data_IF_988342299050
#
_entry.id   IF_988342299050
#
_cell.length_a   1.000
_cell.length_b   1.000
_cell.length_c   1.000
_cell.angle_alpha   90.00
_cell.angle_beta   90.00
_cell.angle_gamma   90.00
#
_symmetry.space_group_name_H-M   'P 1'
#
loop_
_entity.id
_entity.type
_entity.pdbx_description
1 polymer ?
#
# COMPACT_ATOMS: atom_id res chain seq x y z
N UNK A 1 71.33 90.24 -39.51
CA UNK A 1 71.84 88.95 -39.04
C UNK A 1 70.86 88.41 -39.15
N UNK A 2 70.07 87.09 -40.11
CA UNK A 2 68.86 86.32 -39.69
C UNK A 2 67.90 86.42 -39.55
N UNK A 3 66.67 86.88 -40.52
CA UNK A 3 65.08 86.37 -40.52
C UNK A 3 65.11 85.94 -42.02
N UNK A 4 65.33 84.60 -42.62
CA UNK A 4 65.13 83.76 -43.35
C UNK A 4 64.92 82.67 -43.56
N UNK A 5 63.55 81.47 -43.03
CA UNK A 5 63.43 80.53 -43.24
C UNK A 5 61.93 80.07 -42.63
N UNK A 6 60.94 80.16 -43.15
CA UNK A 6 59.77 79.32 -42.83
C UNK A 6 58.49 79.58 -43.41
N UNK A 7 58.73 79.22 -44.54
CA UNK A 7 57.38 80.10 -45.28
C UNK A 7 57.25 78.78 -46.60
N UNK A 8 57.71 77.88 -46.28
CA UNK A 8 57.77 76.36 -47.49
C UNK A 8 57.28 74.92 -46.74
N UNK A 9 56.67 75.13 -45.46
CA UNK A 9 55.99 73.72 -44.87
C UNK A 9 54.22 73.91 -44.84
N UNK A 10 53.88 74.73 -45.39
CA UNK A 10 52.27 74.53 -45.06
C UNK A 10 51.60 74.03 -46.37
N UNK A 11 51.99 73.85 -47.43
CA UNK A 11 51.72 73.48 -48.79
C UNK A 11 51.39 72.07 -48.71
N UNK A 12 52.39 71.35 -48.17
CA UNK A 12 52.24 69.48 -47.67
C UNK A 12 50.91 68.88 -46.87
N UNK A 13 50.54 69.39 -46.53
CA UNK A 13 49.57 69.47 -45.14
C UNK A 13 48.29 69.15 -45.65
N UNK A 14 47.80 69.73 -46.68
CA UNK A 14 46.51 69.84 -47.40
C UNK A 14 45.85 68.86 -48.10
N UNK A 15 47.01 68.26 -48.93
CA UNK A 15 46.94 67.07 -49.80
C UNK A 15 46.99 65.80 -49.49
N UNK A 16 46.77 65.35 -47.88
CA UNK A 16 46.49 63.69 -47.80
C UNK A 16 45.07 63.38 -47.05
N UNK A 17 44.53 64.41 -46.66
CA UNK A 17 43.44 64.29 -45.52
C UNK A 17 42.21 63.67 -46.84
N UNK A 18 42.43 63.80 -48.03
CA UNK A 18 40.82 63.33 -48.70
C UNK A 18 40.90 61.79 -49.18
N UNK A 19 42.12 61.05 -48.61
CA UNK A 19 42.08 59.69 -49.05
C UNK A 19 41.71 58.16 -48.09
N UNK A 20 41.40 58.76 -46.81
CA UNK A 20 40.87 57.95 -46.19
C UNK A 20 38.91 57.98 -45.61
N UNK A 21 38.54 58.22 -46.58
CA UNK A 21 36.80 58.04 -46.56
C UNK A 21 36.31 56.67 -47.28
N UNK A 22 37.12 55.43 -46.85
CA UNK A 22 36.89 54.14 -47.23
C UNK A 22 34.91 54.42 -47.15
N UNK A 23 34.49 54.36 -48.11
CA UNK A 23 32.82 53.96 -47.99
C UNK A 23 32.75 53.02 -47.14
N UNK A 24 32.72 53.10 -45.92
CA UNK A 24 31.51 52.17 -45.08
C UNK A 24 30.59 51.38 -45.85
N UNK A 25 30.68 50.52 -46.49
CA UNK A 25 29.52 49.42 -46.89
C UNK A 25 29.15 49.32 -46.20
N UNK A 26 27.99 49.92 -45.90
CA UNK A 26 27.04 49.22 -44.45
C UNK A 26 26.69 48.36 -44.79
N UNK A 27 27.03 47.20 -43.88
CA UNK A 27 26.82 45.58 -43.98
C UNK A 27 25.44 45.37 -44.06
N UNK A 28 24.58 44.94 -44.70
CA UNK A 28 23.24 44.47 -44.34
C UNK A 28 22.40 43.99 -43.30
N UNK A 29 21.94 44.86 -42.36
CA UNK A 29 22.12 43.94 -40.98
C UNK A 29 20.30 42.64 -41.11
N UNK A 30 21.43 41.28 -40.99
CA UNK A 30 20.35 40.33 -40.87
C UNK A 30 20.81 39.52 -39.46
N UNK A 31 20.17 39.53 -38.63
CA UNK A 31 20.20 39.17 -37.46
C UNK A 31 18.91 38.79 -36.31
N UNK A 32 18.75 38.22 -35.48
CA UNK A 32 17.66 37.73 -34.84
C UNK A 32 18.22 37.47 -33.03
N UNK A 33 17.08 37.50 -32.39
CA UNK A 33 17.08 36.87 -30.75
C UNK A 33 15.80 36.81 -30.86
N UNK A 34 15.73 35.42 -29.90
CA UNK A 34 14.80 34.65 -29.27
C UNK A 34 14.94 35.00 -27.73
N UNK A 35 14.00 35.70 -26.87
CA UNK A 35 14.44 35.60 -25.29
C UNK A 35 13.21 35.32 -24.57
N UNK A 36 13.37 34.22 -23.42
CA UNK A 36 12.22 35.00 -22.45
C UNK A 36 11.90 35.95 -22.60
N UNK A 37 10.14 36.49 -22.25
CA UNK A 37 9.99 37.70 -21.33
C UNK A 37 10.52 37.65 -20.05
N UNK A 38 10.69 36.88 -19.24
CA UNK A 38 11.04 37.13 -18.07
C UNK A 38 12.63 36.95 -18.07
N UNK A 39 13.05 37.09 -18.55
CA UNK A 39 14.90 37.58 -19.18
C UNK A 39 15.03 36.27 -19.03
N UNK A 40 16.74 36.18 -18.73
CA UNK A 40 17.19 34.88 -18.97
C UNK A 40 17.22 34.34 -20.62
N UNK A 41 17.71 33.15 -20.55
CA UNK A 41 18.08 32.20 -21.86
C UNK A 41 17.69 31.19 -21.73
N UNK A 42 16.58 30.59 -20.69
CA UNK A 42 16.02 29.24 -20.73
C UNK A 42 14.69 29.83 -20.61
N UNK A 43 14.05 29.32 -20.92
CA UNK A 43 12.46 28.54 -20.98
C UNK A 43 12.19 27.62 -19.16
N UNK A 44 11.82 28.14 -18.31
CA UNK A 44 11.67 27.52 -17.64
C UNK A 44 10.10 27.86 -16.97
N UNK A 45 9.04 26.17 -17.33
CA UNK A 45 8.16 26.20 -17.00
C UNK A 45 7.38 26.04 -15.16
N UNK A 46 8.78 25.64 -14.58
CA UNK A 46 8.49 25.58 -13.23
C UNK A 46 8.22 24.27 -12.47
N UNK A 47 7.55 24.34 -11.64
CA UNK A 47 7.03 22.86 -10.69
C UNK A 47 5.50 23.04 -11.78
N UNK A 48 5.12 21.39 -12.30
CA UNK A 48 3.82 21.64 -12.76
C UNK A 48 3.33 20.10 -12.36
N UNK A 49 2.15 20.19 -11.50
CA UNK A 49 1.38 19.39 -11.08
C UNK A 49 0.42 18.27 -12.29
N UNK A 50 0.67 17.43 -12.18
CA UNK A 50 -0.86 16.16 -12.91
C UNK A 50 -1.35 16.85 -13.41
N UNK A 51 -2.57 17.34 -12.07
CA UNK A 51 -3.47 18.09 -12.62
C UNK A 51 -3.82 19.24 -13.04
N UNK A 52 -2.69 20.53 -12.73
CA UNK A 52 -2.18 21.60 -13.21
C UNK A 52 -2.95 21.99 -14.62
N UNK A 53 -3.49 23.30 -14.76
CA UNK A 53 -3.97 23.83 -15.80
C UNK A 53 -2.57 23.93 -16.57
N UNK A 54 -2.65 24.39 -18.02
CA UNK A 54 -1.37 24.51 -18.64
C UNK A 54 -0.77 25.40 -18.22
N UNK A 55 0.61 25.65 -18.16
CA UNK A 55 1.78 26.59 -17.54
C UNK A 55 2.16 26.97 -18.72
N UNK A 56 2.25 28.56 -18.86
CA UNK A 56 2.52 29.27 -20.35
C UNK A 56 3.80 29.96 -19.77
N UNK A 57 4.62 29.71 -20.89
CA UNK A 57 5.69 31.07 -20.91
C UNK A 57 6.07 31.56 -22.28
N UNK A 58 6.68 32.65 -22.25
CA UNK A 58 6.63 33.69 -23.36
C UNK A 58 8.24 33.84 -23.94
N UNK A 59 8.17 33.86 -25.07
CA UNK A 59 9.79 34.04 -25.84
C UNK A 59 9.40 35.30 -26.84
N UNK A 60 10.15 36.52 -26.67
CA UNK A 60 10.10 37.68 -27.59
C UNK A 60 11.03 36.72 -28.66
N UNK A 61 10.69 37.41 -29.87
CA UNK A 61 11.38 37.32 -31.22
C UNK A 61 11.55 38.68 -31.68
N UNK A 62 13.00 39.42 -31.69
CA UNK A 62 13.64 40.43 -32.60
C UNK A 62 13.74 39.64 -33.54
N UNK A 63 13.42 40.75 -35.01
CA UNK A 63 13.99 40.57 -36.16
C UNK A 63 14.63 41.85 -36.52
N UNK A 64 15.74 42.05 -36.98
CA UNK A 64 16.61 42.90 -37.66
C UNK A 64 17.09 42.49 -38.77
N UNK A 65 16.35 43.40 -39.51
CA UNK A 65 16.70 43.08 -41.31
C UNK A 65 16.34 44.27 -42.04
N UNK A 66 17.61 44.27 -43.36
CA UNK A 66 17.92 46.11 -43.71
C UNK A 66 18.06 44.90 -45.29
N UNK A 67 18.02 43.84 -45.06
CA UNK A 67 18.35 42.67 -46.48
C UNK A 67 17.15 43.24 -47.85
N UNK A 68 16.21 43.84 -47.87
CA UNK A 68 14.91 44.00 -48.85
C UNK A 68 14.75 42.62 -49.36
N UNK A 69 14.71 41.73 -49.12
CA UNK A 69 14.27 40.22 -49.40
C UNK A 69 13.98 39.46 -48.44
N UNK A 70 12.45 39.04 -48.89
CA UNK A 70 11.71 38.07 -47.86
C UNK A 70 12.72 37.28 -47.28
N UNK A 71 11.99 36.75 -46.05
CA UNK A 71 12.70 35.51 -44.75
C UNK A 71 11.70 35.19 -44.36
N UNK A 72 12.27 33.73 -43.40
CA UNK A 72 11.44 32.78 -42.51
C UNK A 72 12.10 32.72 -41.77
N UNK A 73 11.63 32.41 -40.45
CA UNK A 73 12.36 32.39 -39.47
C UNK A 73 11.57 30.92 -38.81
N UNK A 74 12.22 29.28 -38.58
CA UNK A 74 11.98 28.51 -38.70
C UNK A 74 12.65 27.84 -37.12
N UNK A 75 11.46 27.41 -36.59
CA UNK A 75 11.65 26.37 -35.55
C UNK A 75 11.87 24.95 -35.40
N UNK A 76 12.99 24.04 -34.42
CA UNK A 76 12.68 22.86 -34.79
C UNK A 76 13.17 22.67 -33.17
N UNK A 77 12.55 21.36 -32.60
CA UNK A 77 12.75 21.20 -31.25
C UNK A 77 13.66 19.74 -31.58
N UNK A 78 14.43 20.38 -31.29
CA UNK A 78 16.24 19.67 -31.42
C UNK A 78 16.48 18.63 -30.46
N UNK A 79 16.03 18.69 -28.93
CA UNK A 79 15.64 17.79 -28.32
C UNK A 79 14.44 18.02 -27.06
N UNK A 80 13.82 16.42 -27.44
CA UNK A 80 12.24 16.86 -27.03
C UNK A 80 12.73 16.54 -25.35
N UNK A 81 11.85 17.13 -24.16
CA UNK A 81 11.67 17.05 -22.90
C UNK A 81 12.27 15.62 -22.14
N UNK A 82 13.44 15.77 -21.94
CA UNK A 82 13.52 14.35 -21.26
C UNK A 82 14.16 14.12 -19.80
N UNK A 83 13.93 13.54 -18.94
CA UNK A 83 14.64 13.27 -17.61
C UNK A 83 15.92 12.72 -17.51
N UNK A 84 16.67 12.95 -16.09
CA UNK A 84 17.87 12.23 -16.18
C UNK A 84 17.97 10.61 -16.81
N UNK A 85 16.85 9.92 -16.35
CA UNK A 85 16.53 8.52 -17.00
C UNK A 85 16.11 8.10 -18.24
N UNK A 86 16.04 9.15 -18.86
CA UNK A 86 16.14 9.06 -20.46
C UNK A 86 14.66 8.91 -20.92
N UNK A 87 13.80 8.89 -19.82
CA UNK A 87 12.32 9.19 -20.35
C UNK A 87 11.83 10.69 -20.44
N UNK A 88 11.21 10.21 -21.97
CA UNK A 88 10.95 11.62 -22.41
C UNK A 88 9.51 12.04 -22.47
N UNK A 89 9.10 13.28 -22.50
CA UNK A 89 7.49 13.87 -22.26
C UNK A 89 7.27 14.00 -23.93
N UNK A 90 5.81 13.46 -23.53
CA UNK A 90 5.21 13.13 -24.70
C UNK A 90 4.94 14.43 -25.48
N UNK A 91 5.09 14.37 -27.08
CA UNK A 91 5.30 15.41 -27.93
C UNK A 91 3.76 16.47 -27.65
N UNK A 92 2.59 15.72 -27.05
CA UNK A 92 1.84 16.75 -27.16
C UNK A 92 1.58 17.30 -25.96
N UNK A 93 2.00 16.72 -24.71
CA UNK A 93 2.41 17.86 -23.73
C UNK A 93 2.72 19.09 -24.32
N UNK A 94 3.53 19.53 -25.06
CA UNK A 94 4.40 20.69 -25.00
C UNK A 94 3.63 21.25 -26.40
N UNK A 95 3.72 22.81 -26.81
CA UNK A 95 2.75 23.31 -27.54
C UNK A 95 3.34 24.87 -27.53
N UNK A 96 3.32 25.26 -28.65
CA UNK A 96 3.35 26.81 -29.36
C UNK A 96 2.40 27.47 -30.10
N UNK A 97 1.93 28.61 -29.92
CA UNK A 97 1.40 29.76 -30.50
C UNK A 97 2.32 31.09 -30.43
N UNK A 98 1.89 31.87 -31.82
CA UNK A 98 2.33 33.34 -31.81
C UNK A 98 1.35 34.27 -31.52
N UNK A 99 1.50 35.47 -31.33
CA UNK A 99 1.02 36.76 -30.90
C UNK A 99 1.82 38.02 -31.91
N UNK A 100 0.84 38.18 -33.08
CA UNK A 100 1.56 39.28 -33.63
C UNK A 100 2.17 40.64 -32.81
N UNK A 101 3.32 40.86 -33.23
CA UNK A 101 4.19 41.97 -32.47
C UNK A 101 3.77 43.42 -33.33
N UNK A 102 4.72 44.09 -33.58
CA UNK A 102 5.23 45.83 -33.77
C UNK A 102 4.92 45.44 -35.43
N UNK A 103 5.50 44.95 -36.28
CA UNK A 103 4.89 44.65 -37.75
C UNK A 103 3.96 44.26 -38.06
N UNK A 104 3.23 44.44 -39.07
CA UNK A 104 1.79 43.77 -39.19
C UNK A 104 1.98 43.17 -40.65
N UNK A 105 3.12 43.00 -41.39
CA UNK A 105 3.26 42.48 -43.11
C UNK A 105 3.77 41.36 -42.71
N UNK A 106 3.88 41.06 -41.84
CA UNK A 106 4.98 39.15 -41.88
C UNK A 106 3.79 38.26 -41.50
N UNK A 107 3.73 36.97 -42.06
CA UNK A 107 2.55 36.01 -41.20
C UNK A 107 3.37 34.82 -40.58
N UNK A 108 2.46 35.15 -39.54
CA UNK A 108 2.85 34.15 -38.34
C UNK A 108 2.42 32.45 -38.92
N UNK A 109 3.30 32.12 -38.62
CA UNK A 109 2.45 30.20 -39.42
C UNK A 109 2.60 29.67 -38.08
N UNK A 110 2.00 30.27 -37.06
CA UNK A 110 1.81 29.25 -35.83
C UNK A 110 0.78 30.32 -35.07
N UNK A 111 -0.59 31.05 -35.93
CA UNK A 111 -1.73 31.90 -34.82
C UNK A 111 -2.39 31.09 -33.97
N UNK A 112 -2.39 29.62 -34.19
CA UNK A 112 -3.44 28.33 -33.31
C UNK A 112 -1.88 28.03 -32.48
N UNK A 113 -2.46 27.43 -31.37
CA UNK A 113 -2.01 26.54 -30.32
C UNK A 113 -1.67 25.12 -30.99
N UNK A 114 -0.43 24.97 -31.38
CA UNK A 114 -0.54 23.38 -31.53
C UNK A 114 1.05 22.90 -31.39
N UNK A 115 1.37 21.44 -31.44
CA UNK A 115 2.65 20.53 -30.96
C UNK A 115 3.67 21.28 -31.45
N UNK A 116 4.80 21.55 -30.31
CA UNK A 116 6.07 21.61 -30.84
C UNK A 116 6.51 20.39 -32.02
N UNK A 117 7.20 20.35 -32.84
CA UNK A 117 7.51 19.16 -33.66
C UNK A 117 9.31 19.51 -33.63
N UNK A 118 9.69 17.74 -34.22
CA UNK A 118 10.85 17.66 -34.03
C UNK A 118 11.55 18.28 -35.45
N UNK A 119 10.57 18.32 -36.39
CA UNK A 119 10.27 18.49 -37.73
C UNK A 119 10.89 20.01 -37.93
N UNK A 120 11.61 20.72 -38.79
CA UNK A 120 11.49 21.94 -39.00
C UNK A 120 9.99 22.53 -39.87
N UNK A 121 9.81 23.39 -38.94
CA UNK A 121 8.34 24.71 -38.93
C UNK A 121 8.62 25.78 -39.11
N UNK A 122 8.08 26.77 -40.23
CA UNK A 122 8.15 27.61 -40.17
C UNK A 122 7.48 28.46 -39.73
N UNK A 123 7.75 29.21 -38.61
CA UNK A 123 6.64 29.98 -37.40
C UNK A 123 6.49 31.17 -38.03
N UNK A 124 7.53 31.86 -38.45
CA UNK A 124 7.11 33.19 -39.31
C UNK A 124 7.42 33.31 -40.68
N UNK A 125 6.75 34.28 -41.65
CA UNK A 125 7.15 34.42 -42.76
C UNK A 125 7.61 36.07 -43.19
N UNK A 126 8.17 37.16 -43.51
CA UNK A 126 8.54 38.16 -43.86
C UNK A 126 7.49 38.18 -44.96
N UNK A 127 6.91 40.10 -44.90
CA UNK A 127 6.52 40.37 -46.22
C UNK A 127 7.88 40.15 -47.33
N UNK A 128 7.51 40.53 -48.43
CA UNK A 128 8.75 40.95 -49.97
C UNK A 128 9.73 41.76 -49.75
N UNK A 129 9.59 42.63 -48.97
CA UNK A 129 10.27 43.70 -48.56
C UNK A 129 11.44 43.24 -47.53
N UNK A 130 10.99 42.87 -46.76
CA UNK A 130 12.37 41.94 -45.96
C UNK A 130 12.58 42.72 -44.68
N UNK A 131 11.01 43.51 -43.98
CA UNK A 131 11.36 44.38 -43.09
C UNK A 131 11.72 43.48 -41.58
N UNK A 132 11.99 44.22 -40.28
CA UNK A 132 12.50 44.13 -39.18
C UNK A 132 11.21 43.89 -38.60
N UNK A 133 10.92 42.81 -37.84
CA UNK A 133 9.88 42.71 -37.02
C UNK A 133 10.18 42.03 -35.75
N UNK A 134 8.50 42.26 -34.41
CA UNK A 134 8.89 41.42 -33.73
C UNK A 134 7.85 40.94 -33.05
N UNK A 135 7.79 39.53 -32.21
CA UNK A 135 6.57 39.15 -32.00
C UNK A 135 6.60 38.28 -31.20
N UNK A 136 5.85 37.70 -30.33
CA UNK A 136 5.88 36.80 -29.56
C UNK A 136 5.31 35.25 -29.25
N UNK A 137 5.80 34.50 -28.92
CA UNK A 137 5.71 33.27 -28.79
C UNK A 137 5.14 32.60 -27.51
N UNK A 138 4.35 31.84 -27.62
CA UNK A 138 4.26 31.42 -26.40
C UNK A 138 4.01 29.95 -26.51
N UNK A 139 4.73 29.79 -25.32
CA UNK A 139 4.69 28.13 -25.25
C UNK A 139 4.67 27.42 -24.30
N UNK A 140 3.59 26.01 -24.37
CA UNK A 140 2.67 25.76 -23.17
C UNK A 140 2.73 24.25 -22.90
N UNK A 141 2.64 23.66 -21.39
CA UNK A 141 3.05 22.75 -21.27
C UNK A 141 1.75 22.04 -20.22
N UNK A 142 0.95 21.14 -21.02
CA UNK A 142 -0.50 20.69 -20.19
C UNK A 142 -0.01 18.92 -20.42
N UNK A 143 -0.82 18.67 -18.91
CA UNK A 143 -1.24 17.56 -19.01
C UNK A 143 -1.96 16.40 -20.26
N UNK A 144 -2.65 15.51 -19.96
CA UNK A 144 -2.01 14.44 -18.94
C UNK A 144 -0.80 13.75 -19.17
N UNK A 145 0.46 13.95 -17.71
CA UNK A 145 1.75 13.32 -17.63
C UNK A 145 1.70 11.92 -17.76
N UNK A 146 2.07 11.26 -18.76
CA UNK A 146 2.41 9.64 -18.62
C UNK A 146 3.60 9.48 -18.17
N UNK A 147 4.68 10.34 -17.84
CA UNK A 147 6.06 10.02 -17.03
C UNK A 147 6.33 10.32 -16.04
N UNK A 148 7.19 9.62 -15.29
CA UNK A 148 7.49 10.06 -14.06
C UNK A 148 7.98 11.28 -13.73
N UNK A 149 8.10 11.67 -12.13
CA UNK A 149 7.90 13.12 -11.80
C UNK A 149 9.31 13.47 -12.15
N UNK A 150 10.29 14.47 -11.98
CA UNK A 150 11.28 14.99 -12.21
C UNK A 150 11.53 16.21 -13.39
N UNK A 151 12.77 16.62 -13.54
CA UNK A 151 13.51 17.36 -13.87
C UNK A 151 13.39 17.13 -15.47
N UNK A 152 12.40 17.54 -16.70
CA UNK A 152 12.81 17.38 -17.72
C UNK A 152 13.44 18.26 -18.64
N UNK A 153 14.15 18.85 -19.29
CA UNK A 153 15.20 19.43 -20.12
C UNK A 153 14.91 18.96 -21.69
N UNK A 154 15.23 19.90 -22.53
CA UNK A 154 14.74 20.16 -23.96
C UNK A 154 15.30 21.08 -24.60
N UNK A 155 15.19 21.06 -25.81
CA UNK A 155 16.01 22.35 -26.37
C UNK A 155 14.98 22.41 -28.02
N UNK A 156 15.20 23.90 -28.50
CA UNK A 156 14.57 24.47 -29.45
C UNK A 156 15.38 25.04 -29.89
N UNK A 157 15.36 24.50 -31.23
CA UNK A 157 16.56 25.63 -32.47
C UNK A 157 15.54 26.89 -33.36
N UNK A 158 16.39 27.64 -33.32
CA UNK A 158 15.32 28.53 -34.02
C UNK A 158 16.20 29.35 -35.39
N UNK A 159 16.25 29.03 -36.83
CA UNK A 159 17.12 29.55 -37.71
C UNK A 159 16.41 30.40 -38.51
N UNK A 160 16.99 31.87 -38.70
CA UNK A 160 16.55 32.73 -39.77
C UNK A 160 17.28 32.65 -41.54
N UNK A 161 16.19 32.55 -41.93
CA UNK A 161 16.81 31.89 -43.32
C UNK A 161 16.47 32.91 -44.36
N UNK A 162 17.04 33.72 -45.34
CA UNK A 162 16.45 34.17 -46.41
C UNK A 162 16.18 33.43 -47.74
N UNK A 163 15.09 33.99 -48.14
CA UNK A 163 14.47 33.01 -49.48
C UNK A 163 15.58 33.02 -50.24
N UNK A 164 16.04 34.11 -50.68
CA UNK A 164 17.05 34.52 -52.18
C UNK A 164 18.21 35.06 -51.45
N UNK A 165 19.46 34.62 -51.19
CA UNK A 165 20.37 35.69 -51.19
C UNK A 165 21.67 35.61 -50.60
N UNK A 166 22.56 36.04 -50.34
CA UNK A 166 24.19 35.87 -49.97
C UNK A 166 24.46 35.81 -48.65
N UNK A 167 23.20 35.99 -48.01
CA UNK A 167 23.25 36.07 -46.59
C UNK A 167 23.11 34.57 -46.10
N UNK A 168 23.82 34.03 -45.28
CA UNK A 168 24.11 33.14 -44.58
C UNK A 168 22.98 33.26 -43.44
N UNK A 169 22.43 31.70 -43.35
CA UNK A 169 21.40 31.32 -42.06
C UNK A 169 22.10 31.59 -40.63
N UNK A 170 21.09 32.24 -40.30
CA UNK A 170 21.97 32.00 -38.19
C UNK A 170 20.86 31.62 -37.30
N UNK A 171 21.71 30.61 -36.53
CA UNK A 171 20.55 29.67 -35.40
C UNK A 171 20.90 30.06 -34.30
N UNK A 172 19.96 30.44 -32.86
CA UNK A 172 19.81 30.41 -32.09
C UNK A 172 19.36 29.03 -31.25
N UNK A 173 19.99 28.59 -30.28
CA UNK A 173 19.45 27.39 -29.28
C UNK A 173 18.40 28.29 -28.05
N UNK A 174 17.52 27.62 -27.61
CA UNK A 174 16.64 28.21 -26.50
C UNK A 174 16.41 26.69 -25.90
N UNK A 175 16.89 26.97 -24.67
CA UNK A 175 16.48 25.81 -23.62
C UNK A 175 15.53 26.11 -23.04
N UNK A 176 14.78 24.79 -22.54
CA UNK A 176 13.40 24.39 -21.63
C UNK A 176 13.30 23.21 -20.74
N UNK A 177 12.87 23.66 -19.76
CA UNK A 177 12.65 23.38 -18.56
C UNK A 177 11.48 23.12 -18.12
N UNK A 178 10.98 21.91 -17.59
CA UNK A 178 9.29 21.79 -16.93
C UNK A 178 10.10 20.73 -15.56
N UNK A 179 9.80 20.97 -14.10
CA UNK A 179 9.33 19.97 -13.32
C UNK A 179 8.01 19.22 -12.98
N UNK A 180 8.03 18.35 -13.19
CA UNK A 180 6.77 17.31 -12.89
C UNK A 180 6.96 17.24 -11.92
N UNK A 181 5.95 17.47 -10.90
CA UNK A 181 6.05 17.11 -9.86
C UNK A 181 4.71 16.11 -9.52
N UNK A 182 4.97 14.94 -8.76
CA UNK A 182 3.45 13.91 -8.05
C UNK A 182 3.08 14.97 -6.71
N UNK A 183 1.99 14.97 -6.92
CA UNK A 183 1.09 15.29 -5.67
C UNK A 183 0.54 14.16 -5.31
N UNK A 184 0.81 13.42 -5.32
CA UNK A 184 -0.14 11.66 -4.72
C UNK A 184 0.25 11.43 -3.83
N UNK A 185 -1.02 11.15 -2.93
CA UNK A 185 -0.41 10.79 -1.82
C UNK A 185 -1.26 9.13 -1.50
N UNK A 186 -0.44 8.16 -0.31
CA UNK A 186 -1.38 7.34 -0.24
C UNK A 186 -1.60 7.69 1.40
N UNK A 187 -2.43 7.19 1.92
CA UNK A 187 -3.31 7.09 3.29
C UNK A 187 -4.00 6.01 3.61
N UNK A 188 -3.33 5.21 4.89
CA UNK A 188 -3.72 3.97 5.37
C UNK A 188 -4.56 4.48 6.78
N UNK A 189 -5.87 4.37 6.86
CA UNK A 189 -6.31 4.70 8.41
C UNK A 189 -7.21 3.80 8.65
N UNK A 190 -7.30 3.14 9.67
CA UNK A 190 -8.20 2.49 10.69
C UNK A 190 -8.91 3.23 11.12
N UNK A 191 -10.51 2.83 11.24
CA UNK A 191 -11.75 3.71 11.47
C UNK A 191 -11.67 4.45 12.50
N UNK A 192 -10.69 4.34 13.48
CA UNK A 192 -11.00 5.07 14.80
C UNK A 192 -9.54 5.88 15.10
N UNK A 193 -8.52 5.69 13.76
CA UNK A 193 -7.29 6.74 13.37
C UNK A 193 -6.05 6.21 14.61
N UNK A 194 -6.44 5.11 15.17
CA UNK A 194 -5.28 4.65 15.96
C UNK A 194 -4.31 3.84 15.93
N UNK A 195 -4.20 3.74 14.61
CA UNK A 195 -3.12 2.89 13.69
C UNK A 195 -3.22 1.54 14.36
N UNK A 196 -3.97 0.88 14.77
CA UNK A 196 -4.30 -0.66 15.61
C UNK A 196 -6.03 -1.31 14.78
N UNK A 197 -4.77 -2.15 14.03
CA UNK A 197 -5.73 -3.47 13.96
C UNK A 197 -6.29 -4.30 14.96
N UNK A 198 -7.45 -4.06 15.54
CA UNK A 198 -7.95 -5.10 16.53
C UNK A 198 -8.96 -5.83 16.24
N UNK A 199 -8.25 -7.45 16.37
CA UNK A 199 -9.30 -8.40 16.30
C UNK A 199 -9.53 -8.90 17.65
N UNK A 200 -10.98 -10.28 17.58
CA UNK A 200 -11.13 -10.55 18.52
C UNK A 200 -12.02 -11.60 18.52
N UNK A 201 -11.92 -12.85 19.07
CA UNK A 201 -12.35 -14.02 18.82
C UNK A 201 -13.60 -14.39 20.03
N UNK A 202 -13.95 -12.93 20.70
CA UNK A 202 -15.05 -12.78 21.23
C UNK A 202 -16.72 -12.62 20.27
N UNK A 203 -17.32 -13.57 20.99
CA UNK A 203 -18.70 -13.54 20.01
C UNK A 203 -19.22 -11.55 20.48
N UNK A 204 -18.71 -10.65 21.48
CA UNK A 204 -19.26 -9.51 21.45
C UNK A 204 -18.65 -8.42 21.02
N UNK A 205 -17.81 -9.11 20.18
CA UNK A 205 -16.61 -7.94 19.83
C UNK A 205 -16.62 -8.56 18.25
N UNK A 206 -15.93 -7.41 17.08
CA UNK A 206 -16.35 -7.79 15.84
C UNK A 206 -14.92 -8.70 15.42
N UNK A 207 -15.36 -9.57 14.96
CA UNK A 207 -13.69 -10.80 14.46
C UNK A 207 -13.49 -10.36 13.23
N UNK A 208 -13.64 -9.07 12.75
CA UNK A 208 -12.89 -8.52 11.70
C UNK A 208 -12.81 -6.75 11.95
N UNK A 209 -11.79 -6.36 11.35
CA UNK A 209 -11.91 -5.16 11.08
C UNK A 209 -11.53 -4.20 10.08
N UNK A 210 -11.43 -2.94 9.58
CA UNK A 210 -11.46 -2.57 8.01
C UNK A 210 -10.54 -1.75 8.46
N UNK A 211 -9.74 -1.31 7.37
CA UNK A 211 -8.31 -0.54 7.15
C UNK A 211 -8.73 0.49 5.62
N UNK A 212 -8.80 1.67 6.14
CA UNK A 212 -9.07 2.08 4.45
C UNK A 212 -7.85 2.62 3.69
N UNK A 213 -7.69 2.72 2.55
CA UNK A 213 -7.04 3.15 1.75
C UNK A 213 -7.13 4.30 0.81
N UNK A 214 -6.52 5.13 1.20
CA UNK A 214 -7.26 6.26 0.19
C UNK A 214 -5.81 6.66 -0.44
N UNK A 215 -5.98 6.35 -1.98
CA UNK A 215 -5.02 7.23 -3.34
C UNK A 215 -5.53 8.34 -3.30
N UNK A 216 -4.70 9.70 -3.56
CA UNK A 216 -5.06 10.96 -4.04
C UNK A 216 -4.18 11.58 -4.84
N UNK A 217 -4.41 11.85 -6.12
CA UNK A 217 -3.35 12.20 -7.27
C UNK A 217 -3.28 10.99 -7.58
N UNK A 218 -2.67 11.49 -8.94
CA UNK A 218 -2.36 10.56 -10.18
C UNK A 218 -0.42 10.30 -9.83
N UNK A 219 -0.18 8.90 -9.58
CA UNK A 219 1.05 8.45 -10.13
C UNK A 219 1.73 8.53 -11.23
N UNK A 220 0.98 8.58 -12.24
CA UNK A 220 1.47 8.48 -13.79
C UNK A 220 2.26 7.25 -14.10
N UNK A 221 2.03 6.19 -13.32
CA UNK A 221 2.10 5.05 -14.06
C UNK A 221 1.75 4.03 -12.44
N UNK A 222 1.67 2.69 -13.14
CA UNK A 222 1.37 1.52 -12.19
C UNK A 222 2.14 0.99 -11.31
N UNK A 223 1.75 1.27 -10.14
CA UNK A 223 2.35 0.66 -8.65
C UNK A 223 1.31 -0.74 -8.10
N UNK A 224 1.95 -0.84 -6.94
CA UNK A 224 1.31 -2.01 -6.22
C UNK A 224 1.47 -1.37 -4.59
N UNK A 225 0.32 -1.75 -4.30
CA UNK A 225 0.76 -1.88 -2.54
C UNK A 225 0.67 -3.15 -1.78
N UNK A 226 2.22 -3.50 -1.51
CA UNK A 226 2.65 -5.08 -0.83
C UNK A 226 2.17 -4.88 0.81
N UNK A 227 1.70 -5.55 0.79
CA UNK A 227 1.50 -6.23 2.61
C UNK A 227 2.67 -7.00 3.09
N UNK A 228 3.47 -6.76 4.64
CA UNK A 228 4.20 -7.70 4.98
C UNK A 228 4.08 -7.88 6.25
N UNK A 229 3.70 -8.91 7.32
CA UNK A 229 3.44 -9.21 8.55
C UNK A 229 4.86 -9.39 8.86
N UNK A 230 5.41 -8.21 9.77
CA UNK A 230 6.92 -8.47 10.18
C UNK A 230 7.06 -9.40 11.03
N UNK A 231 6.76 -9.81 12.10
CA UNK A 231 6.56 -11.19 12.26
C UNK A 231 5.26 -11.73 13.01
N UNK A 232 5.54 -12.95 12.88
CA UNK A 232 3.85 -13.78 13.42
C UNK A 232 3.68 -13.00 14.73
N UNK A 233 1.87 -12.54 14.57
CA UNK A 233 1.88 -11.97 15.98
C UNK A 233 2.21 -12.80 17.64
N UNK A 234 2.76 -12.37 18.36
CA UNK A 234 3.18 -12.80 19.27
C UNK A 234 2.83 -12.44 20.89
N UNK A 235 2.02 -13.70 21.66
CA UNK A 235 2.30 -13.02 23.05
C UNK A 235 3.29 -12.40 24.11
N UNK A 236 2.82 -12.28 25.34
CA UNK A 236 4.10 -11.80 26.49
C UNK A 236 4.57 -12.93 26.69
N UNK A 237 4.04 -14.32 26.79
CA UNK A 237 4.36 -15.33 27.30
C UNK A 237 5.31 -15.93 25.78
N UNK A 238 5.48 -15.02 25.04
CA UNK A 238 6.25 -16.13 23.87
C UNK A 238 5.51 -16.77 22.89
N UNK A 239 3.97 -17.36 23.00
CA UNK A 239 3.07 -18.41 22.06
C UNK A 239 3.32 -17.07 20.58
N UNK A 240 3.06 -17.99 19.72
CA UNK A 240 3.18 -17.31 18.51
C UNK A 240 2.08 -17.75 17.69
N UNK A 241 0.91 -17.26 16.95
CA UNK A 241 -0.10 -17.73 15.88
C UNK A 241 0.41 -18.33 14.78
N UNK A 242 -0.25 -19.26 14.40
CA UNK A 242 -0.16 -19.78 13.09
C UNK A 242 -0.16 -19.23 11.78
N UNK A 243 0.28 -19.27 10.82
CA UNK A 243 -0.02 -18.61 10.01
C UNK A 243 -1.56 -18.98 9.21
N UNK A 244 -2.60 -18.25 8.59
CA UNK A 244 -3.72 -18.56 8.77
C UNK A 244 -5.01 -18.00 9.68
N UNK A 245 -3.89 -17.49 10.69
CA UNK A 245 -4.83 -17.37 12.16
C UNK A 245 -5.71 -15.81 12.08
N UNK A 246 -4.80 -15.11 11.10
CA UNK A 246 -5.66 -13.90 10.27
C UNK A 246 -5.43 -14.21 8.83
N UNK A 247 -6.80 -13.81 8.38
CA UNK A 247 -6.61 -13.32 6.51
C UNK A 247 -6.94 -11.85 6.65
N UNK A 248 -6.91 -11.46 5.28
CA UNK A 248 -7.22 -9.87 4.56
C UNK A 248 -8.07 -10.48 3.35
N UNK A 249 -8.94 -9.49 3.00
CA UNK A 249 -9.42 -9.42 1.36
C UNK A 249 -9.21 -8.02 1.14
N UNK A 250 -9.97 -7.19 0.02
CA UNK A 250 -10.07 -6.02 -0.03
C UNK A 250 -11.34 -5.70 -1.01
N UNK A 251 -11.84 -4.82 -0.54
CA UNK A 251 -13.34 -4.30 -1.32
C UNK A 251 -12.95 -3.03 -1.66
N UNK A 252 -14.08 -2.80 -2.93
CA UNK A 252 -14.20 -1.35 -3.19
C UNK A 252 -13.08 -0.73 -4.06
N UNK A 253 -12.56 -1.52 -4.61
CA UNK A 253 -11.55 -1.06 -5.76
C UNK A 253 -12.02 -1.51 -6.85
N UNK A 254 -11.73 -0.54 -7.97
CA UNK A 254 -12.64 -0.44 -9.42
C UNK A 254 -12.01 -0.07 -10.43
N UNK A 255 -10.97 0.83 -10.22
CA UNK A 255 -9.91 1.25 -11.32
C UNK A 255 -8.83 0.35 -11.28
N UNK A 256 -8.12 -0.01 -10.08
CA UNK A 256 -6.94 -1.33 -10.34
C UNK A 256 -7.52 -2.82 -9.53
N UNK A 257 -7.11 -3.58 -9.32
CA UNK A 257 -7.14 -5.06 -9.44
C UNK A 257 -6.21 -5.09 -7.52
N UNK A 258 -6.94 -5.69 -6.90
CA UNK A 258 -6.87 -6.08 -5.35
C UNK A 258 -7.33 -7.79 -5.04
N UNK A 259 -6.78 -8.22 -3.73
CA UNK A 259 -6.92 -9.71 -3.32
C UNK A 259 -8.42 -9.53 -2.81
N UNK A 260 -9.90 -9.68 -3.39
CA UNK A 260 -10.96 -9.88 -3.18
C UNK A 260 -11.06 -11.07 -2.27
N UNK A 261 -10.69 -12.38 -2.14
CA UNK A 261 -10.77 -13.97 -1.77
C UNK A 261 -9.95 -13.84 -0.36
N UNK A 262 -10.16 -14.05 1.08
CA UNK A 262 -9.70 -14.25 2.10
C UNK A 262 -8.24 -14.59 1.95
N UNK A 263 -7.52 -13.81 2.27
CA UNK A 263 -5.88 -14.59 2.39
C UNK A 263 -5.41 -14.42 3.20
N UNK A 264 -4.09 -15.61 3.83
CA UNK A 264 -3.38 -15.18 4.70
C UNK A 264 -2.10 -14.26 5.11
N UNK A 265 -2.37 -13.40 6.04
CA UNK A 265 -0.87 -12.80 6.38
C UNK A 265 0.26 -13.32 6.18
N UNK A 266 1.14 -12.63 5.28
CA UNK A 266 2.17 -13.52 5.30
C UNK A 266 3.69 -12.72 5.79
N UNK A 267 4.64 -13.29 5.92
CA UNK A 267 5.93 -12.40 6.42
C UNK A 267 6.86 -11.75 5.24
N UNK A 268 6.31 -12.36 4.12
CA UNK A 268 6.94 -12.28 2.83
C UNK A 268 5.70 -10.66 1.87
N UNK A 269 6.91 -10.11 1.58
CA UNK A 269 5.94 -9.07 0.77
C UNK A 269 5.11 -9.84 -0.34
N UNK A 270 4.00 -9.11 0.04
CA UNK A 270 2.76 -9.38 -0.81
C UNK A 270 1.87 -8.36 -1.70
N UNK A 271 1.61 -8.77 -2.76
CA UNK A 271 1.19 -7.35 -3.49
C UNK A 271 -0.30 -7.57 -3.19
N UNK A 272 -0.71 -6.66 -2.58
CA UNK A 272 -2.24 -6.91 -2.16
C UNK A 272 -3.09 -5.52 -2.79
N UNK A 273 -2.77 -4.75 -4.03
CA UNK A 273 -3.37 -3.99 -4.46
C UNK A 273 -2.49 -3.54 -5.80
N UNK A 274 -3.15 -3.68 -7.06
CA UNK A 274 -1.75 -3.08 -7.67
C UNK A 274 -3.32 -2.42 -8.96
N UNK A 275 -2.26 -0.98 -8.78
CA UNK A 275 -3.58 0.05 -9.32
C UNK A 275 -3.50 -0.11 -11.06
N UNK A 276 -4.70 0.79 -11.60
CA UNK A 276 -4.43 0.80 -13.16
C UNK A 276 -2.81 1.30 -13.47
N UNK A 277 -3.15 1.65 -15.15
CA UNK A 277 -1.54 1.92 -16.20
C UNK A 277 -1.15 3.20 -15.69
N UNK A 278 -2.16 4.20 -15.06
CA UNK A 278 -2.06 5.55 -15.31
C UNK A 278 -1.37 5.82 -13.34
N UNK A 279 -1.95 4.80 -12.38
CA UNK A 279 -1.96 5.25 -11.16
C UNK A 279 -2.92 6.26 -10.74
N UNK A 280 -4.23 6.06 -11.52
CA UNK A 280 -5.26 6.92 -11.31
C UNK A 280 -5.79 6.75 -9.47
N UNK A 281 -6.22 7.97 -8.89
CA UNK A 281 -6.89 8.26 -7.71
C UNK A 281 -7.66 6.97 -7.19
N UNK A 282 -7.87 6.60 -6.27
CA UNK A 282 -8.65 5.41 -5.98
C UNK A 282 -9.04 5.23 -4.37
N UNK A 283 -10.10 4.88 -3.76
CA UNK A 283 -10.04 4.32 -2.31
C UNK A 283 -10.86 3.30 -2.54
N UNK A 284 -10.43 2.20 -1.46
CA UNK A 284 -10.56 0.70 -0.85
C UNK A 284 -10.61 0.60 -0.12
N UNK A 285 -11.33 -0.45 0.59
CA UNK A 285 -10.89 -1.01 1.90
C UNK A 285 -9.87 -2.35 2.05
N UNK A 286 -9.58 -2.72 2.69
CA UNK A 286 -8.43 -3.44 3.43
C UNK A 286 -9.93 -4.17 5.18
N UNK A 287 -10.03 -5.56 4.73
CA UNK A 287 -11.12 -6.19 5.48
C UNK A 287 -10.37 -7.11 6.08
N UNK A 288 -9.88 -7.34 7.59
CA UNK A 288 -9.22 -8.16 8.37
C UNK A 288 -10.04 -8.84 8.87
N UNK A 289 -9.59 -10.30 8.86
CA UNK A 289 -10.48 -11.20 9.43
C UNK A 289 -9.81 -12.31 10.60
N UNK A 290 -10.66 -13.08 11.48
CA UNK A 290 -9.82 -14.23 11.76
C UNK A 290 -9.65 -15.41 11.47
N UNK A 291 -8.82 -15.98 11.41
CA UNK A 291 -9.26 -17.71 10.77
C UNK A 291 -9.55 -18.57 12.14
N UNK A 292 -9.46 -19.69 11.94
CA UNK A 292 -9.99 -20.70 12.73
C UNK A 292 -8.29 -20.79 13.87
N UNK A 293 -9.15 -20.07 15.35
CA UNK A 293 -8.27 -19.73 16.53
C UNK A 293 -7.98 -21.20 17.78
N UNK A 294 -8.86 -22.48 17.12
CA UNK A 294 -9.46 -23.24 18.32
C UNK A 294 -7.85 -24.11 18.75
N UNK A 295 -6.89 -23.71 18.08
CA UNK A 295 -5.89 -24.59 18.43
C UNK A 295 -4.55 -23.47 18.94
N UNK A 296 -5.11 -22.57 18.97
CA UNK A 296 -3.97 -21.13 19.48
C UNK A 296 -4.17 -21.27 20.90
N UNK A 297 -3.42 -20.73 21.50
CA UNK A 297 -3.27 -20.44 23.36
C UNK A 297 -4.14 -19.34 23.07
N UNK A 298 -4.93 -19.19 24.45
CA UNK A 298 -5.44 -18.11 24.82
C UNK A 298 -4.62 -16.93 24.85
N UNK A 299 -4.94 -15.45 25.17
CA UNK A 299 -4.16 -14.37 25.16
C UNK A 299 -4.21 -13.34 24.32
N UNK A 300 -3.68 -12.16 24.49
CA UNK A 300 -3.49 -11.01 23.53
C UNK A 300 -1.76 -11.00 22.22
N UNK A 301 -2.02 -11.16 21.07
CA UNK A 301 -0.81 -11.30 19.93
C UNK A 301 -0.78 -9.55 19.81
N UNK A 302 0.89 -9.87 19.27
CA UNK A 302 0.55 -8.59 18.84
C UNK A 302 1.37 -8.60 17.45
N UNK A 303 1.85 -7.79 16.28
CA UNK A 303 2.49 -7.80 15.29
C UNK A 303 2.41 -6.42 14.82
N UNK A 304 3.68 -6.15 13.76
CA UNK A 304 3.74 -4.98 13.22
C UNK A 304 3.13 -5.08 11.47
N UNK A 305 2.00 -5.08 10.86
CA UNK A 305 1.57 -4.44 9.59
C UNK A 305 2.47 -3.59 8.84
N UNK A 306 3.26 -3.84 7.71
CA UNK A 306 3.74 -2.63 7.04
C UNK A 306 3.76 -2.85 5.61
N UNK A 307 3.26 -1.41 4.76
CA UNK A 307 2.65 -0.83 3.69
C UNK A 307 3.85 -0.14 2.74
N UNK A 308 3.93 -0.96 1.75
CA UNK A 308 5.02 -0.46 0.66
C UNK A 308 4.57 -0.22 -0.52
N UNK A 309 4.97 1.47 -1.24
CA UNK A 309 4.88 1.13 -2.51
C UNK A 309 5.64 0.47 -3.28
N UNK A 310 5.83 -0.38 -4.25
CA UNK A 310 6.41 -0.55 -5.45
C UNK A 310 5.83 0.04 -6.80
N UNK A 311 6.46 0.48 -7.47
CA UNK A 311 6.35 0.97 -9.09
C UNK A 311 7.16 0.40 -9.95
N UNK A 312 6.86 0.45 -11.72
CA UNK A 312 7.18 0.29 -12.49
C UNK A 312 8.24 1.32 -12.76
N UNK A 313 9.11 1.19 -13.15
CA UNK A 313 10.58 2.34 -13.49
C UNK A 313 11.42 3.23 -12.48
N UNK A 314 10.42 4.04 -11.90
CA UNK A 314 10.99 5.10 -11.23
C UNK A 314 10.54 4.92 -9.72
N UNK A 315 9.23 4.23 -9.74
CA UNK A 315 8.93 4.59 -7.87
C UNK A 315 9.46 3.23 -7.56
N UNK A 316 10.23 3.32 -6.52
CA UNK A 316 11.42 2.93 -5.72
C UNK A 316 10.18 2.09 -5.17
N UNK A 317 10.62 0.71 -4.63
CA UNK A 317 10.24 0.17 -3.12
C UNK A 317 10.35 1.03 -2.13
N UNK A 318 9.62 1.72 -1.03
CA UNK A 318 9.36 2.57 0.05
C UNK A 318 8.14 2.34 0.57
N UNK A 319 8.50 2.58 1.97
CA UNK A 319 7.39 2.59 3.37
C UNK A 319 6.52 3.19 2.96
N UNK A 320 5.18 3.29 3.05
CA UNK A 320 4.04 4.04 2.85
C UNK A 320 3.42 4.62 4.21
N UNK A 321 3.21 3.11 5.20
CA UNK A 321 2.93 2.87 6.72
C UNK A 321 2.92 1.90 7.71
N UNK A 322 2.90 2.06 8.63
CA UNK A 322 2.95 1.31 9.94
C UNK A 322 1.49 0.66 10.27
N UNK A 323 0.87 -0.19 10.05
CA UNK A 323 -0.09 -0.38 11.30
C UNK A 323 0.23 -1.60 13.11
N UNK A 324 -0.30 -1.53 14.10
CA UNK A 324 -0.10 -2.55 14.94
C UNK A 324 -1.06 -3.46 15.07
N UNK A 325 -1.06 -4.56 14.21
CA UNK A 325 -2.09 -5.44 14.56
C UNK A 325 -2.24 -6.13 15.97
N UNK A 326 -3.45 -6.28 16.87
CA UNK A 326 -3.55 -7.05 17.47
C UNK A 326 -4.52 -7.77 17.85
N UNK A 327 -4.66 -9.44 18.11
CA UNK A 327 -5.58 -10.32 18.19
C UNK A 327 -5.65 -10.70 19.75
N UNK A 328 -6.95 -10.55 20.13
CA UNK A 328 -7.48 -11.12 21.21
C UNK A 328 -7.98 -12.87 21.24
N UNK A 329 -7.50 -13.58 21.17
CA UNK A 329 -7.61 -15.18 21.47
C UNK A 329 -8.27 -15.50 22.59
N UNK A 330 -9.72 -15.85 22.79
CA UNK A 330 -10.68 -15.57 24.37
C UNK A 330 -9.75 -17.20 24.95
N UNK A 331 -10.25 -17.00 26.57
CA UNK A 331 -9.59 -18.06 26.90
C UNK A 331 -10.67 -19.13 27.07
N UNK A 332 -10.71 -20.36 26.48
CA UNK A 332 -11.76 -21.37 26.77
C UNK A 332 -11.46 -22.44 28.16
N UNK A 333 -11.95 -22.89 28.92
CA UNK A 333 -11.55 -23.73 29.74
C UNK A 333 -12.98 -24.07 30.63
N UNK A 334 -13.29 -25.40 29.62
CA UNK A 334 -14.59 -26.19 29.87
C UNK A 334 -14.68 -27.68 29.93
N UNK A 335 -15.41 -27.95 30.36
CA UNK A 335 -15.80 -29.56 30.94
C UNK A 335 -17.06 -29.89 30.43
N UNK A 336 -17.22 -30.59 28.84
CA UNK A 336 -18.14 -31.11 28.75
C UNK A 336 -18.72 -32.87 28.86
N UNK A 337 -19.53 -33.04 29.66
CA UNK A 337 -20.45 -34.16 29.98
C UNK A 337 -21.11 -34.76 29.04
N UNK A 338 -20.89 -35.88 28.52
CA UNK A 338 -21.93 -36.35 27.88
C UNK A 338 -22.05 -38.23 28.37
N UNK A 339 -23.58 -38.87 28.20
CA UNK A 339 -24.46 -37.79 27.92
C UNK A 339 -24.75 -36.66 28.98
N UNK A 340 -25.32 -35.86 28.47
CA UNK A 340 -26.36 -34.43 29.48
C UNK A 340 -26.95 -35.38 30.42
N UNK A 341 -26.82 -36.38 31.11
CA UNK A 341 -27.22 -36.15 32.49
C UNK A 341 -27.21 -35.81 33.44
N UNK A 342 -28.16 -35.58 34.53
CA UNK A 342 -28.17 -34.36 35.62
C UNK A 342 -27.11 -34.89 36.37
N UNK A 343 -27.06 -34.00 37.71
CA UNK A 343 -25.79 -34.61 38.25
C UNK A 343 -25.82 -35.85 39.02
N UNK A 344 -26.93 -36.88 38.83
CA UNK A 344 -27.43 -38.17 39.45
C UNK A 344 -26.95 -39.31 38.69
N UNK A 345 -26.24 -39.97 38.91
CA UNK A 345 -26.02 -41.58 38.33
C UNK A 345 -27.14 -42.25 39.41
N UNK A 346 -27.79 -42.95 38.27
CA UNK A 346 -29.14 -43.60 38.19
C UNK A 346 -29.37 -45.42 38.01
N UNK A 347 -29.24 -46.61 38.47
CA UNK A 347 -29.66 -47.63 38.60
C UNK A 347 -30.77 -48.13 38.69
N UNK A 348 -31.65 -48.41 37.75
CA UNK A 348 -33.15 -48.73 38.04
C UNK A 348 -33.52 -49.88 37.70
N UNK A 349 -34.19 -50.75 38.30
CA UNK A 349 -35.69 -52.03 38.55
C UNK A 349 -34.16 -52.99 38.77
N UNK A 350 -33.04 -52.79 40.02
CA UNK A 350 -31.99 -53.86 40.33
C UNK A 350 -32.67 -54.58 41.43
N UNK A 351 -32.52 -55.53 40.89
CA UNK A 351 -32.63 -56.82 41.86
C UNK A 351 -31.51 -57.84 42.09
N UNK A 352 -31.69 -58.26 43.32
CA UNK A 352 -30.74 -59.44 44.30
C UNK A 352 -30.39 -60.46 43.25
N UNK A 353 -29.40 -60.49 43.81
CA UNK A 353 -28.66 -61.80 42.50
C UNK A 353 -28.49 -61.47 41.06
N UNK A 354 -28.12 -60.54 40.61
CA UNK A 354 -28.77 -59.83 38.92
C UNK A 354 -26.92 -59.67 38.99
N UNK A 355 -26.46 -60.00 37.98
CA UNK A 355 -24.86 -59.46 37.56
C UNK A 355 -24.73 -57.80 37.47
N UNK A 356 -23.40 -57.64 38.06
CA UNK A 356 -23.01 -55.92 37.67
C UNK A 356 -23.56 -55.41 36.81
N UNK A 357 -24.21 -54.08 36.96
CA UNK A 357 -24.34 -53.34 35.98
C UNK A 357 -23.57 -52.19 36.11
N UNK A 358 -23.62 -51.31 34.81
CA UNK A 358 -22.59 -49.98 34.10
C UNK A 358 -23.20 -49.11 34.09
N UNK A 359 -22.58 -47.91 34.21
CA UNK A 359 -23.26 -46.50 33.31
C UNK A 359 -21.47 -46.00 32.99
N UNK A 360 -21.67 -45.45 31.74
CA UNK A 360 -21.06 -44.85 31.17
C UNK A 360 -21.00 -43.17 30.81
N UNK A 361 -20.11 -42.43 31.34
CA UNK A 361 -19.79 -41.03 31.30
C UNK A 361 -18.65 -40.61 30.65
N UNK A 362 -18.85 -39.98 29.57
CA UNK A 362 -17.73 -39.53 28.44
C UNK A 362 -17.54 -38.18 28.79
N UNK A 363 -16.56 -37.42 28.83
CA UNK A 363 -15.51 -36.40 29.79
C UNK A 363 -14.93 -36.00 28.51
N UNK A 364 -15.15 -34.55 27.86
CA UNK A 364 -14.40 -33.90 26.69
C UNK A 364 -14.21 -32.63 27.76
N UNK A 365 -12.81 -32.31 27.64
CA UNK A 365 -12.05 -30.91 28.11
C UNK A 365 -11.48 -30.36 26.83
N UNK A 366 -12.09 -29.21 26.96
CA UNK A 366 -11.80 -28.07 26.26
C UNK A 366 -11.15 -27.09 26.90
N UNK A 367 -9.64 -26.93 26.16
CA UNK A 367 -8.72 -25.61 26.19
C UNK A 367 -8.00 -25.10 25.68
N UNK A 368 -8.00 -23.87 25.59
CA UNK A 368 -6.19 -23.45 25.00
C UNK A 368 -5.78 -22.91 26.23
N UNK A 369 -5.38 -22.49 26.86
CA UNK A 369 -5.04 -22.19 28.46
C UNK A 369 -3.30 -22.26 28.35
N UNK A 370 -2.74 -23.81 28.08
CA UNK A 370 -1.60 -24.14 28.03
C UNK A 370 -0.86 -24.12 29.32
N UNK A 371 -2.18 -24.88 30.37
CA UNK A 371 -2.11 -24.78 31.76
C UNK A 371 -2.16 -25.78 32.33
N UNK A 372 -1.56 -27.03 32.86
CA UNK A 372 -1.66 -28.07 33.67
C UNK A 372 -3.42 -28.23 34.04
N UNK A 373 -3.93 -29.43 34.27
CA UNK A 373 -5.46 -28.81 34.85
C UNK A 373 -6.20 -30.73 35.14
N UNK A 374 -6.72 -30.68 36.32
CA UNK A 374 -7.21 -31.85 36.87
C UNK A 374 -8.73 -31.89 36.65
N UNK A 375 -9.30 -33.26 36.35
CA UNK A 375 -11.00 -33.38 36.29
C UNK A 375 -11.02 -34.30 37.74
N UNK A 376 -11.64 -33.70 38.61
CA UNK A 376 -11.85 -34.51 39.78
C UNK A 376 -13.58 -34.89 40.01
N UNK A 377 -13.86 -36.04 40.27
CA UNK A 377 -15.30 -36.25 40.79
C UNK A 377 -15.49 -36.14 42.09
N UNK A 378 -17.10 -35.39 42.34
CA UNK A 378 -17.24 -35.63 44.10
C UNK A 378 -18.31 -36.18 44.03
N UNK A 379 -18.93 -37.68 45.11
CA UNK A 379 -19.72 -38.22 45.35
C UNK A 379 -20.12 -38.08 46.49
N UNK A 380 -21.68 -37.43 46.61
CA UNK A 380 -22.29 -36.81 48.24
C UNK A 380 -22.42 -37.86 48.70
N UNK A 381 -23.09 -38.79 48.42
CA UNK A 381 -23.88 -39.93 49.02
C UNK A 381 -23.65 -41.75 48.60
N UNK A 382 -24.06 -42.55 49.39
CA UNK A 382 -24.32 -44.08 49.07
C UNK A 382 -25.36 -44.03 47.85
N UNK A 383 -25.19 -44.99 47.38
CA UNK A 383 -26.43 -45.41 46.53
C UNK A 383 -27.31 -45.62 47.50
N UNK A 384 -28.68 -44.51 47.08
CA UNK A 384 -29.91 -44.41 47.99
C UNK A 384 -31.01 -44.72 47.79
N UNK A 385 -32.67 -45.81 47.37
CA UNK A 385 -33.57 -45.53 46.95
C UNK A 385 -34.33 -44.67 47.62
N UNK A 386 -35.84 -44.82 47.09
CA UNK A 386 -36.69 -43.75 47.75
C UNK A 386 -37.32 -43.78 49.50
N UNK A 387 -36.71 -45.00 49.30
CA UNK A 387 -37.08 -45.75 50.72
C UNK A 387 -36.41 -45.83 52.01
N UNK A 388 -34.91 -44.95 51.48
CA UNK A 388 -33.46 -44.51 52.42
C UNK A 388 -32.71 -45.49 52.44
N UNK A 389 -32.86 -46.82 51.54
CA UNK A 389 -32.43 -47.85 51.91
C UNK A 389 -30.74 -47.84 50.86
N UNK A 390 -29.50 -48.10 51.46
CA UNK A 390 -28.64 -47.59 51.15
C UNK A 390 -27.43 -49.06 50.12
N UNK A 391 -26.82 -49.05 49.36
CA UNK A 391 -25.69 -50.13 48.87
C UNK A 391 -24.35 -49.25 49.50
N UNK A 392 -23.78 -50.01 49.89
CA UNK A 392 -22.45 -49.83 50.84
C UNK A 392 -21.47 -49.42 49.94
N UNK A 393 -20.52 -48.99 49.86
CA UNK A 393 -19.94 -48.33 49.30
C UNK A 393 -18.73 -49.53 48.29
N UNK A 394 -18.35 -50.57 49.06
CA UNK A 394 -17.48 -51.44 48.44
C UNK A 394 -18.32 -52.39 47.62
N UNK A 395 -19.70 -52.01 47.29
CA UNK A 395 -20.56 -52.65 45.85
C UNK A 395 -20.32 -51.90 44.54
N UNK A 396 -19.44 -50.31 44.99
CA UNK A 396 -19.16 -49.46 44.10
C UNK A 396 -18.52 -49.24 43.37
N UNK A 397 -18.19 -49.57 41.83
CA UNK A 397 -16.44 -49.11 41.66
C UNK A 397 -16.60 -48.50 40.23
N UNK A 398 -15.47 -47.79 39.78
CA UNK A 398 -15.17 -47.16 38.69
C UNK A 398 -13.68 -47.52 38.08
N UNK A 399 -13.52 -47.30 36.36
CA UNK A 399 -12.45 -47.24 36.19
C UNK A 399 -12.82 -46.15 35.10
N UNK A 400 -11.31 -45.72 34.11
CA UNK A 400 -11.70 -45.13 33.43
C UNK A 400 -10.57 -45.65 32.11
N UNK A 401 -11.23 -45.04 30.93
CA UNK A 401 -10.59 -45.50 29.62
C UNK A 401 -10.11 -44.53 29.23
N UNK A 402 -8.97 -44.73 28.27
CA UNK A 402 -8.72 -43.46 26.66
C UNK A 402 -9.02 -43.26 25.62
N UNK A 403 -9.94 -42.59 25.41
CA UNK A 403 -10.36 -42.12 24.25
C UNK A 403 -9.74 -40.92 23.00
N UNK A 404 -9.33 -40.18 23.63
CA UNK A 404 -8.21 -39.23 22.97
C UNK A 404 -7.52 -38.65 24.26
N UNK A 405 -6.45 -38.67 24.74
CA UNK A 405 -6.13 -38.46 25.89
C UNK A 405 -4.23 -38.49 25.90
N UNK A 406 -3.97 -37.26 26.56
CA UNK A 406 -2.30 -37.04 26.58
C UNK A 406 -1.52 -37.02 27.98
N UNK A 407 -2.64 -37.21 28.75
CA UNK A 407 -2.88 -36.55 30.43
C UNK A 407 -3.02 -37.96 30.84
N UNK A 408 -2.80 -38.14 32.24
CA UNK A 408 -2.45 -39.44 33.28
C UNK A 408 -3.98 -39.88 33.62
N UNK A 409 -5.10 -40.63 33.21
CA UNK A 409 -5.32 -41.46 33.83
C UNK A 409 -5.47 -42.19 35.30
N UNK A 410 -6.28 -41.67 36.35
CA UNK A 410 -5.92 -42.13 37.63
C UNK A 410 -6.64 -43.44 37.98
N UNK A 411 -7.59 -44.12 37.46
CA UNK A 411 -8.12 -45.60 37.49
C UNK A 411 -8.32 -46.21 36.21
N UNK A 412 -7.29 -46.50 35.40
CA UNK A 412 -7.29 -47.45 34.49
C UNK A 412 -7.40 -48.61 34.30
N UNK A 413 -7.15 -48.93 36.15
CA UNK A 413 -7.81 -50.29 36.59
C UNK A 413 -9.32 -50.13 37.85
N UNK A 414 -9.95 -51.14 37.73
CA UNK A 414 -11.00 -51.04 38.47
C UNK A 414 -10.96 -50.71 40.05
N UNK A 415 -11.52 -49.76 40.79
CA UNK A 415 -11.05 -49.62 41.98
C UNK A 415 -12.27 -49.03 42.80
N UNK A 416 -12.58 -49.25 44.12
CA UNK A 416 -13.95 -48.78 44.83
C UNK A 416 -14.54 -47.17 44.48
N UNK A 417 -15.44 -46.67 44.18
CA UNK A 417 -15.74 -45.28 44.23
C UNK A 417 -16.10 -45.02 45.57
N UNK A 418 -15.32 -43.97 46.29
CA UNK A 418 -15.41 -43.67 47.39
C UNK A 418 -15.76 -42.03 46.83
N UNK A 419 -16.74 -42.12 48.82
CA UNK A 419 -17.39 -40.99 48.71
C UNK A 419 -16.41 -39.89 49.18
N UNK A 420 -16.79 -38.67 48.62
CA UNK A 420 -15.70 -37.05 48.72
C UNK A 420 -15.44 -37.14 47.39
N UNK A 421 -14.42 -35.87 47.36
CA UNK A 421 -13.87 -35.82 46.60
C UNK A 421 -12.78 -37.19 45.67
N UNK A 422 -12.35 -36.75 44.18
CA UNK A 422 -11.43 -37.78 43.80
C UNK A 422 -11.04 -37.54 42.40
N UNK A 423 -9.48 -37.40 42.29
CA UNK A 423 -8.75 -36.92 40.90
C UNK A 423 -9.04 -38.09 39.86
N UNK A 424 -9.75 -38.03 39.38
CA UNK A 424 -9.91 -38.75 37.55
C UNK A 424 -9.02 -38.63 36.49
N UNK A 425 -8.36 -37.55 36.58
CA UNK A 425 -7.50 -37.65 35.28
C UNK A 425 -6.57 -35.79 35.33
N UNK A 426 -5.39 -36.35 35.23
CA UNK A 426 -4.58 -35.19 35.39
C UNK A 426 -3.94 -34.82 34.00
N UNK A 427 -4.09 -33.73 33.26
CA UNK A 427 -3.33 -33.51 31.66
C UNK A 427 -1.83 -33.41 32.15
N UNK A 428 -1.48 -33.26 30.34
CA UNK A 428 0.12 -33.26 30.26
C UNK A 428 0.14 -31.99 30.82
N UNK A 429 2.04 -31.43 30.61
CA UNK A 429 2.11 -30.11 30.96
C UNK A 429 1.73 -29.29 30.80
N UNK A 430 1.33 -29.30 29.51
CA UNK A 430 0.78 -28.13 28.31
C UNK A 430 -1.01 -28.14 28.21
N UNK A 431 -1.21 -28.97 29.53
CA UNK A 431 -2.58 -28.52 29.31
C UNK A 431 -3.37 -28.73 28.10
N UNK A 432 -3.26 -29.93 27.03
CA UNK A 432 -3.92 -29.75 25.94
C UNK A 432 -5.55 -30.81 26.31
N UNK A 433 -5.80 -30.30 25.34
CA UNK A 433 -7.51 -30.99 25.44
C UNK A 433 -7.42 -32.44 25.45
N UNK A 434 -8.27 -32.90 25.88
CA UNK A 434 -8.52 -34.51 25.97
C UNK A 434 -9.82 -34.75 26.33
N UNK A 435 -10.13 -36.24 25.74
CA UNK A 435 -11.47 -36.63 25.88
C UNK A 435 -11.40 -38.42 26.63
N UNK A 436 -11.69 -38.76 27.58
CA UNK A 436 -11.62 -39.82 28.41
C UNK A 436 -12.89 -40.49 28.94
N UNK A 437 -13.13 -41.56 28.81
CA UNK A 437 -14.66 -42.04 29.86
C UNK A 437 -14.12 -43.06 30.95
N UNK A 438 -15.28 -42.70 31.86
CA UNK A 438 -15.24 -42.69 33.36
C UNK A 438 -16.60 -44.10 33.09
N UNK A 439 -16.58 -45.39 33.09
CA UNK A 439 -17.27 -46.61 33.66
C UNK A 439 -17.65 -46.58 35.34
N UNK A 440 -18.24 -46.24 35.23
CA UNK A 440 -19.44 -46.93 36.98
C UNK A 440 -19.42 -48.40 36.42
N UNK A 441 -19.42 -49.33 37.81
CA UNK A 441 -19.96 -50.19 37.76
C UNK A 441 -20.30 -50.70 39.45
N UNK A 442 -21.81 -51.06 39.38
CA UNK A 442 -22.42 -51.82 40.44
C UNK A 442 -22.64 -52.68 40.83
N UNK A 443 -21.92 -53.70 41.39
CA UNK A 443 -22.23 -55.04 41.70
C UNK A 443 -23.75 -54.94 43.01
N UNK A 444 -24.73 -55.73 42.90
CA UNK A 444 -25.17 -55.98 42.97
C UNK A 444 -25.65 -56.74 44.86
N UNK A 445 -25.80 -56.11 46.11
CA UNK A 445 -25.46 -57.19 47.19
C UNK A 445 -27.15 -58.24 46.78
N UNK A 446 -26.62 -59.58 47.35
CA UNK A 446 -27.07 -60.46 47.29
C UNK A 446 -28.85 -60.30 48.51
N UNK A 447 -28.25 -59.77 49.21
CA UNK A 447 -30.11 -58.89 50.15
C UNK A 447 -30.47 -57.55 49.65
N UNK A 448 -30.06 -57.00 48.16
CA UNK A 448 -30.45 -55.95 48.15
C UNK A 448 -32.27 -55.95 47.98
N UNK A 449 -33.00 -54.92 48.51
CA UNK A 449 -34.28 -54.72 48.72
C UNK A 449 -34.51 -54.07 46.76
N UNK A 450 -35.42 -55.11 45.81
CA UNK A 450 -35.33 -54.45 44.44
C UNK A 450 -35.96 -53.00 44.76
N UNK A 451 -35.23 -52.47 43.76
CA UNK A 451 -35.53 -50.75 43.49
C UNK A 451 -34.68 -50.07 42.54
N UNK A 452 -35.15 -48.70 42.41
CA UNK A 452 -33.87 -48.48 41.89
C UNK A 452 -33.18 -47.19 42.95
N UNK A 453 -32.27 -47.38 42.56
CA UNK A 453 -30.94 -46.56 43.34
C UNK A 453 -30.38 -45.59 42.52
N UNK A 454 -30.29 -44.27 43.10
CA UNK A 454 -29.32 -42.94 42.62
C UNK A 454 -28.22 -42.46 43.71
N UNK A 455 -27.09 -41.93 43.20
CA UNK A 455 -26.33 -40.95 43.80
C UNK A 455 -26.13 -39.73 43.10
N UNK A 456 -25.69 -38.58 43.23
CA UNK A 456 -25.26 -37.25 42.71
C UNK A 456 -23.84 -37.90 42.45
N UNK A 457 -23.17 -37.15 41.26
CA UNK A 457 -22.25 -37.13 41.13
C UNK A 457 -21.56 -35.87 40.34
N UNK A 458 -20.66 -35.01 41.16
CA UNK A 458 -20.68 -33.75 40.11
C UNK A 458 -18.71 -33.78 39.71
N UNK A 459 -19.24 -33.06 38.24
CA UNK A 459 -17.41 -33.37 38.15
C UNK A 459 -16.95 -31.79 38.03
N UNK A 460 -15.66 -31.66 38.39
CA UNK A 460 -14.73 -30.80 38.39
C UNK A 460 -13.89 -30.36 37.78
N UNK A 461 -13.15 -29.09 36.97
CA UNK A 461 -12.31 -29.38 36.42
C UNK A 461 -11.01 -28.11 37.45
N UNK A 462 -10.34 -28.03 37.12
CA UNK A 462 -9.93 -27.17 38.09
C UNK A 462 -8.29 -26.98 37.65
N UNK A 463 -7.59 -25.68 36.91
CA UNK A 463 -6.02 -25.53 37.03
C UNK A 463 -5.52 -26.05 38.25
N UNK A 464 -4.53 -26.79 37.80
CA UNK A 464 -2.98 -27.30 38.82
C UNK A 464 -1.72 -26.55 38.81
#
# INVERSE_FOLDING_TARGET
MRRILNIKLWLIGLGLISLFISPHYASAAFSFSVRPYAGGYDLDFGKISPGAPQVNQEAVVNITSTIGKQYRLIQTLLDPLTNEQGITLSRNNLFVYGIRGTNKYGTLGVEQERPVYLDRTVIYTSDSSGLSDSFTLVYGIKGPFDVPPGTYRGRISFTLEPFDSTQEPSTQILNIYANIEIESKIEIKTADETKVVALSSTKEEANSADVSVEITGSMGSQFKIMQILDDNPISPEGYRLQEGAVKFSIKGASLGSGITTPSSLSDRPEAIYTSNARGDPEAFTITYSLGDLTKEKAGRYRATLKYLIEGSGYLKKSLIDTLTLEVQNERVFNLVVKPEMGAMIQFRDLKPQEPPRTNEVVLEVKTNTAKPYQVSQGISSLFTNKKGETIPSNYFALRTESLDTKGILKYPIKAEAKIGESALFISDKLGSPDTFKVIYELAIPPDLHAGDYGTNIVYSLSEI
#
